data_IF_052431026875
#
_entry.id   IF_052431026875
#
_cell.length_a   1.000
_cell.length_b   1.000
_cell.length_c   1.000
_cell.angle_alpha   90.00
_cell.angle_beta   90.00
_cell.angle_gamma   90.00
#
_symmetry.space_group_name_H-M   'P 1'
#
loop_
_entity.id
_entity.type
_entity.pdbx_description
1 polymer ?
#
# COMPACT_ATOMS: atom_id res chain seq x y z
N UNK A 1 -13.35 -24.40 -4.35
CA UNK A 1 -12.57 -22.66 -4.49
C UNK A 1 -12.84 -22.12 -3.12
N UNK A 2 -12.02 -21.19 -2.64
CA UNK A 2 -11.92 -20.90 -2.05
C UNK A 2 -11.59 -19.67 -1.58
N UNK A 3 -12.46 -18.22 -1.19
CA UNK A 3 -11.74 -16.72 -0.70
C UNK A 3 -11.28 -17.04 0.30
N UNK A 4 -9.84 -16.42 0.13
CA UNK A 4 -9.19 -15.65 1.69
C UNK A 4 -9.25 -14.35 1.80
N UNK A 5 -9.23 -14.04 3.15
CA UNK A 5 -9.66 -12.90 3.64
C UNK A 5 -8.24 -12.84 4.10
N UNK A 6 -6.97 -12.10 3.76
CA UNK A 6 -6.08 -12.24 4.35
C UNK A 6 -6.22 -10.91 5.50
N UNK A 7 -5.12 -10.64 6.90
CA UNK A 7 -4.85 -9.87 7.60
C UNK A 7 -4.13 -8.62 7.12
N UNK A 8 -3.77 -8.54 6.07
CA UNK A 8 -3.45 -7.76 5.39
C UNK A 8 -4.13 -6.93 4.62
N UNK A 9 -5.34 -7.28 4.28
CA UNK A 9 -6.57 -6.74 3.99
C UNK A 9 -6.60 -7.38 2.32
N UNK A 10 -6.14 -8.58 1.52
CA UNK A 10 -5.80 -9.17 0.64
C UNK A 10 -6.75 -9.65 0.34
N UNK A 11 -7.84 -9.52 -0.70
CA UNK A 11 -9.21 -11.00 -1.09
C UNK A 11 -8.53 -11.46 -2.07
N UNK A 12 -8.60 -12.81 -1.94
CA UNK A 12 -7.84 -13.65 -3.47
C UNK A 12 -8.86 -14.78 -3.34
N UNK A 13 -8.70 -15.21 -4.68
CA UNK A 13 -9.67 -16.66 -5.02
C UNK A 13 -8.69 -18.15 -5.26
N UNK A 14 -8.59 -18.72 -3.95
CA UNK A 14 -7.84 -19.98 -4.13
C UNK A 14 -8.22 -20.82 -4.88
N UNK A 15 -7.55 -21.24 -5.44
CA UNK A 15 -8.22 -23.17 -6.02
C UNK A 15 -9.49 -22.53 -7.25
N UNK A 16 -9.40 -21.93 -8.01
CA UNK A 16 -10.64 -21.31 -8.33
C UNK A 16 -11.18 -21.96 -9.79
N UNK A 17 -10.71 -23.73 -9.84
CA UNK A 17 -10.78 -24.70 -10.83
C UNK A 17 -11.51 -25.49 -10.20
N UNK A 18 -11.68 -25.90 -9.01
CA UNK A 18 -12.29 -26.33 -8.09
C UNK A 18 -13.27 -26.12 -7.54
N UNK A 19 -15.00 -26.63 -7.98
CA UNK A 19 -15.82 -26.30 -7.79
C UNK A 19 -16.85 -27.65 -6.94
N UNK A 20 -16.01 -28.52 -6.29
CA UNK A 20 -16.83 -29.64 -5.10
C UNK A 20 -16.94 -28.74 -4.08
N UNK A 21 -16.60 -27.44 -3.45
CA UNK A 21 -16.29 -27.30 -2.54
C UNK A 21 -16.40 -25.20 -2.41
N UNK A 22 -16.64 -24.58 -1.63
CA UNK A 22 -17.09 -23.31 -1.57
C UNK A 22 -17.02 -22.78 -0.05
N UNK A 23 -15.83 -22.12 0.27
CA UNK A 23 -15.25 -21.39 1.61
C UNK A 23 -14.72 -20.34 1.64
N UNK A 24 -15.23 -19.44 2.60
CA UNK A 24 -14.09 -18.46 2.94
C UNK A 24 -13.19 -18.60 4.13
N UNK A 25 -11.81 -19.42 4.19
CA UNK A 25 -10.67 -18.39 4.92
C UNK A 25 -10.43 -17.12 5.73
N UNK A 26 -10.32 -17.23 6.65
CA UNK A 26 -10.33 -15.84 7.02
C UNK A 26 -8.83 -15.97 8.26
N UNK A 27 -7.68 -14.62 7.69
CA UNK A 27 -6.88 -14.78 8.68
C UNK A 27 -7.42 -14.32 10.02
N UNK A 28 -6.51 -14.53 11.64
CA UNK A 28 -6.48 -13.45 12.76
C UNK A 28 -6.74 -12.12 12.15
N UNK A 29 -8.01 -11.70 12.36
CA UNK A 29 -8.17 -10.11 12.38
C UNK A 29 -9.19 -9.80 13.32
N UNK A 30 -9.37 -8.26 13.42
CA UNK A 30 -9.98 -7.40 14.33
C UNK A 30 -11.94 -7.73 13.62
N UNK A 31 -13.17 -7.81 14.94
CA UNK A 31 -14.18 -8.45 13.96
C UNK A 31 -14.17 -7.12 13.02
N UNK A 32 -13.87 -5.89 13.29
CA UNK A 32 -13.95 -4.40 12.06
C UNK A 32 -13.83 -4.78 11.00
N UNK A 33 -12.39 -4.95 10.90
CA UNK A 33 -11.90 -5.84 9.90
C UNK A 33 -12.34 -6.77 8.57
N UNK A 34 -12.42 -7.81 9.42
CA UNK A 34 -13.49 -8.93 9.51
C UNK A 34 -14.89 -8.21 8.37
N UNK A 35 -15.84 -7.86 8.89
CA UNK A 35 -16.88 -6.96 8.51
C UNK A 35 -16.77 -5.72 7.64
N UNK A 36 -15.65 -5.26 7.17
CA UNK A 36 -15.22 -4.60 5.92
C UNK A 36 -14.87 -5.23 4.62
N UNK A 37 -13.89 -6.60 5.01
CA UNK A 37 -13.74 -7.99 4.11
C UNK A 37 -14.79 -8.03 3.71
N UNK A 38 -15.70 -8.85 4.43
CA UNK A 38 -16.79 -9.21 4.22
C UNK A 38 -17.42 -8.62 2.84
N UNK A 39 -17.92 -7.52 3.36
CA UNK A 39 -18.94 -6.67 2.54
C UNK A 39 -18.24 -6.51 1.11
N UNK A 40 -16.82 -6.61 1.24
CA UNK A 40 -16.30 -6.69 -0.63
C UNK A 40 -16.45 -7.92 -1.12
N UNK A 41 -17.22 -8.87 -0.70
CA UNK A 41 -17.35 -9.84 -1.43
C UNK A 41 -18.80 -10.50 -0.87
N UNK A 42 -19.74 -9.99 -0.24
CA UNK A 42 -20.80 -10.16 -0.08
C UNK A 42 -21.43 -9.56 1.15
N UNK A 43 -22.35 -10.35 2.03
CA UNK A 43 -22.70 -10.16 3.37
C UNK A 43 -22.45 -11.19 4.20
N UNK A 44 -22.78 -11.02 5.77
CA UNK A 44 -22.83 -11.91 6.82
C UNK A 44 -23.93 -12.78 6.64
N UNK A 45 -23.83 -13.73 7.17
CA UNK A 45 -25.10 -15.35 7.17
C UNK A 45 -24.57 -15.72 8.43
N UNK A 46 -24.95 -15.20 9.75
CA UNK A 46 -24.88 -15.82 11.17
C UNK A 46 -23.45 -15.83 11.45
N UNK A 47 -22.95 -16.38 12.54
CA UNK A 47 -21.73 -16.40 13.02
C UNK A 47 -20.71 -17.15 12.06
N UNK A 48 -20.96 -18.34 11.18
CA UNK A 48 -20.09 -19.11 10.82
C UNK A 48 -20.48 -19.24 8.94
N UNK A 49 -21.16 -17.99 8.51
CA UNK A 49 -21.31 -18.37 7.39
C UNK A 49 -21.17 -16.75 6.66
N UNK A 50 -21.00 -16.74 4.90
CA UNK A 50 -21.03 -15.61 4.52
C UNK A 50 -22.05 -16.04 3.21
N UNK A 51 -22.66 -14.80 2.74
CA UNK A 51 -23.53 -15.27 1.58
C UNK A 51 -21.85 -14.37 0.16
N UNK A 52 -21.49 -15.17 -0.40
CA UNK A 52 -21.00 -14.28 -1.57
C UNK A 52 -21.67 -14.29 -3.12
N UNK A 53 -21.05 -13.07 -3.25
CA UNK A 53 -21.69 -12.36 -4.71
C UNK A 53 -20.92 -13.53 -5.82
N UNK A 54 -21.35 -14.07 -6.62
CA UNK A 54 -21.01 -14.88 -7.92
C UNK A 54 -20.48 -14.16 -8.77
N UNK A 55 -20.92 -12.63 -9.09
CA UNK A 55 -20.19 -11.88 -9.98
C UNK A 55 -18.82 -11.12 -9.26
N UNK A 56 -18.73 -11.47 -7.91
CA UNK A 56 -17.62 -11.18 -7.10
C UNK A 56 -16.50 -12.68 -7.07
N UNK A 57 -17.00 -13.63 -7.15
CA UNK A 57 -16.43 -14.67 -7.73
C UNK A 57 -15.57 -14.97 -9.11
N UNK A 58 -16.29 -14.78 -9.77
CA UNK A 58 -15.82 -14.39 -11.08
C UNK A 58 -14.95 -13.59 -11.30
N UNK A 59 -14.88 -12.11 -10.46
CA UNK A 59 -13.81 -11.04 -10.57
C UNK A 59 -12.55 -11.32 -10.26
N UNK A 60 -12.56 -12.30 -9.76
CA UNK A 60 -11.30 -12.67 -8.55
C UNK A 60 -10.63 -13.93 -8.98
N UNK A 61 -11.45 -14.74 -10.02
CA UNK A 61 -10.98 -15.81 -10.87
C UNK A 61 -10.21 -15.17 -12.15
N UNK A 62 -8.90 -15.61 -12.50
CA UNK A 62 -8.06 -15.76 -13.64
C UNK A 62 -8.39 -16.27 -14.83
N UNK A 63 -9.45 -17.41 -14.51
CA UNK A 63 -10.15 -18.24 -15.40
C UNK A 63 -11.51 -18.19 -16.19
N UNK A 64 -11.96 -17.05 -15.80
CA UNK A 64 -13.57 -16.50 -15.53
C UNK A 64 -13.97 -16.00 -17.29
N UNK A 65 -14.49 -16.29 -18.05
CA UNK A 65 -14.88 -16.19 -19.17
C UNK A 65 -14.42 -17.33 -20.22
N UNK A 66 -13.33 -18.27 -19.31
CA UNK A 66 -13.39 -19.37 -21.09
C UNK A 66 -14.53 -20.50 -20.43
N UNK A 67 -15.05 -20.99 -21.63
CA UNK A 67 -16.34 -21.41 -21.54
C UNK A 67 -16.58 -23.23 -20.86
N UNK A 68 -15.15 -23.84 -20.49
CA UNK A 68 -15.22 -25.29 -20.01
C UNK A 68 -15.42 -24.13 -18.18
N UNK A 69 -14.69 -23.31 -17.71
CA UNK A 69 -15.08 -22.43 -16.49
C UNK A 69 -16.13 -22.53 -16.15
N UNK A 70 -17.05 -21.60 -17.23
CA UNK A 70 -18.28 -21.36 -16.73
C UNK A 70 -18.84 -22.33 -16.85
N UNK A 71 -19.08 -22.97 -17.39
CA UNK A 71 -19.84 -24.67 -17.30
C UNK A 71 -19.88 -25.43 -16.26
N UNK A 72 -18.33 -25.52 -15.45
CA UNK A 72 -18.46 -25.72 -14.36
C UNK A 72 -19.13 -24.80 -13.60
N UNK A 73 -18.51 -23.61 -13.16
CA UNK A 73 -18.97 -22.83 -12.04
C UNK A 73 -20.23 -22.38 -12.14
N UNK A 74 -21.56 -22.23 -13.28
CA UNK A 74 -22.74 -22.44 -13.27
C UNK A 74 -23.42 -23.63 -12.66
N UNK A 75 -22.77 -25.24 -13.13
CA UNK A 75 -23.06 -26.53 -12.25
C UNK A 75 -23.06 -26.09 -11.00
N UNK A 76 -21.81 -25.55 -10.41
CA UNK A 76 -21.64 -25.40 -9.18
C UNK A 76 -23.00 -24.66 -8.42
N UNK A 77 -23.28 -23.12 -9.00
CA UNK A 77 -24.12 -22.59 -8.70
C UNK A 77 -25.27 -23.29 -9.04
N UNK A 78 -25.89 -23.89 -9.99
CA UNK A 78 -27.13 -24.85 -10.25
C UNK A 78 -27.20 -25.87 -9.09
N UNK A 79 -26.28 -26.55 -8.54
CA UNK A 79 -26.37 -27.24 -7.30
C UNK A 79 -26.71 -26.54 -5.82
N UNK A 80 -25.93 -25.42 -5.72
CA UNK A 80 -26.29 -24.67 -4.18
C UNK A 80 -27.48 -23.95 -4.48
N UNK A 81 -28.33 -23.82 -5.96
CA UNK A 81 -29.75 -23.46 -5.98
C UNK A 81 -30.63 -24.45 -5.06
N UNK A 82 -30.15 -25.41 -5.45
CA UNK A 82 -30.85 -27.17 -5.54
C UNK A 82 -31.02 -27.61 -3.98
N UNK A 83 -30.24 -27.18 -3.46
CA UNK A 83 -29.73 -27.34 -1.74
C UNK A 83 -30.23 -25.77 -1.23
N UNK A 84 -31.05 -24.82 -1.64
CA UNK A 84 -31.79 -23.64 -1.01
C UNK A 84 -30.39 -23.05 -0.38
N UNK A 85 -28.84 -22.68 -0.77
CA UNK A 85 -28.16 -22.19 -0.73
C UNK A 85 -27.95 -21.24 -1.19
N UNK A 86 -29.17 -20.23 -1.89
CA UNK A 86 -28.55 -19.04 -2.74
C UNK A 86 -29.58 -18.55 -2.01
N UNK A 87 -29.30 -16.83 -1.86
CA UNK A 87 -30.76 -16.15 -1.17
C UNK A 87 -31.13 -15.58 -2.61
N UNK A 88 -32.36 -14.53 -2.38
CA UNK A 88 -33.14 -13.42 -3.10
C UNK A 88 -32.35 -12.93 -3.88
N UNK A 89 -31.03 -12.53 -3.77
CA UNK A 89 -30.25 -11.74 -4.39
C UNK A 89 -29.42 -13.02 -5.38
N UNK A 90 -29.59 -14.30 -5.17
CA UNK A 90 -28.50 -15.47 -6.01
C UNK A 90 -27.09 -15.22 -5.26
N UNK A 91 -27.13 -14.56 -4.21
CA UNK A 91 -25.66 -15.21 -3.49
C UNK A 91 -25.35 -16.04 -2.60
N UNK A 92 -24.42 -17.00 -3.06
CA UNK A 92 -24.51 -18.32 -2.57
C UNK A 92 -23.58 -18.18 -1.14
N UNK A 93 -24.28 -19.02 -0.42
CA UNK A 93 -23.85 -19.44 1.07
C UNK A 93 -22.20 -20.26 1.23
N UNK A 94 -21.32 -19.80 1.96
CA UNK A 94 -19.78 -20.44 2.36
C UNK A 94 -19.82 -20.55 3.25
N UNK A 95 -18.98 -21.32 3.87
CA UNK A 95 -18.68 -21.15 5.33
C UNK A 95 -17.17 -20.58 5.37
N UNK A 96 -17.82 -19.73 7.32
CA UNK A 96 -16.09 -19.10 7.46
C UNK A 96 -15.14 -20.32 8.06
N UNK A 97 -14.14 -20.22 7.82
CA UNK A 97 -12.66 -21.25 8.34
C UNK A 97 -12.20 -20.29 9.02
N UNK A 98 -11.43 -20.35 10.22
CA UNK A 98 -10.24 -19.32 10.82
C UNK A 98 -9.20 -19.88 10.90
N UNK A 99 -8.18 -19.47 10.43
CA UNK A 99 -6.81 -19.81 10.65
C UNK A 99 -6.53 -19.68 11.78
N UNK A 100 -5.83 -20.75 12.79
CA UNK A 100 -5.94 -20.21 14.30
C UNK A 100 -4.55 -19.13 14.32
N UNK A 101 -3.67 -19.25 13.82
CA UNK A 101 -2.40 -18.62 13.89
C UNK A 101 -1.95 -18.45 12.46
N UNK A 102 -1.35 -17.11 12.47
CA UNK A 102 -0.60 -16.62 11.29
C UNK A 102 0.91 -16.75 11.41
N UNK A 103 1.77 -17.61 11.56
CA UNK A 103 2.80 -18.01 11.63
C UNK A 103 4.05 -16.97 10.95
N UNK A 104 3.94 -15.62 12.01
CA UNK A 104 5.35 -14.51 11.19
C UNK A 104 6.00 -14.16 12.60
N UNK A 105 7.23 -13.86 11.65
CA UNK A 105 8.22 -13.37 12.72
C UNK A 105 7.68 -12.22 13.84
N UNK A 106 8.74 -12.17 15.13
CA UNK A 106 8.07 -11.58 16.17
C UNK A 106 8.48 -9.65 15.09
N UNK A 107 8.26 -9.02 15.54
CA UNK A 107 8.05 -7.63 15.61
C UNK A 107 9.78 -7.01 15.71
N UNK A 108 10.38 -7.54 16.33
CA UNK A 108 11.92 -7.50 17.14
C UNK A 108 12.78 -8.35 15.99
N UNK A 109 12.32 -9.22 15.15
CA UNK A 109 12.97 -9.99 14.00
C UNK A 109 12.97 -9.15 12.63
N UNK A 110 11.68 -8.87 12.98
CA UNK A 110 11.40 -7.84 12.02
C UNK A 110 12.20 -6.78 11.41
N UNK A 111 12.39 -5.85 12.64
CA UNK A 111 13.22 -4.70 12.90
C UNK A 111 14.44 -5.09 12.32
N UNK A 112 15.23 -6.54 13.32
CA UNK A 112 16.46 -6.64 13.19
C UNK A 112 16.69 -6.95 11.67
N UNK A 113 15.84 -7.47 10.88
CA UNK A 113 16.18 -7.97 9.52
C UNK A 113 16.02 -6.50 8.08
N UNK A 114 15.13 -5.83 8.76
CA UNK A 114 14.92 -4.28 7.83
C UNK A 114 16.11 -3.34 8.60
N UNK A 115 17.08 -3.22 9.82
CA UNK A 115 18.26 -2.32 9.77
C UNK A 115 19.34 -2.83 9.14
N UNK A 116 19.10 -4.58 8.39
CA UNK A 116 20.25 -4.43 8.02
C UNK A 116 20.01 -4.61 5.86
N UNK A 117 18.36 -3.73 5.87
CA UNK A 117 18.61 -3.30 4.44
C UNK A 117 18.80 -1.90 4.08
N UNK A 118 19.57 -1.27 3.53
CA UNK A 118 19.93 -0.09 3.08
C UNK A 118 19.15 0.36 2.53
N UNK A 119 18.73 1.39 2.56
CA UNK A 119 17.62 2.31 1.70
C UNK A 119 18.08 4.19 1.21
N UNK A 120 17.19 4.23 0.25
CA UNK A 120 17.89 6.19 0.38
C UNK A 120 17.04 6.79 1.01
N UNK A 121 17.32 7.78 1.29
CA UNK A 121 16.29 9.09 1.95
C UNK A 121 15.83 9.72 1.05
N UNK A 122 14.31 10.36 1.46
CA UNK A 122 13.42 10.83 0.62
C UNK A 122 12.92 11.68 1.79
N UNK A 123 12.91 12.82 1.27
CA UNK A 123 11.24 13.79 1.84
C UNK A 123 10.32 13.96 1.12
N UNK A 124 9.06 13.09 1.84
CA UNK A 124 7.94 13.69 0.84
C UNK A 124 7.19 14.42 1.24
N UNK A 125 6.69 15.58 0.70
CA UNK A 125 6.12 17.09 0.69
C UNK A 125 4.71 16.98 0.06
N UNK A 126 4.12 17.90 1.08
CA UNK A 126 2.69 18.20 0.41
C UNK A 126 2.30 19.63 1.18
N UNK A 127 0.74 19.88 -0.02
CA UNK A 127 0.35 21.09 0.42
C UNK A 127 1.22 22.52 0.22
N UNK A 128 0.63 23.56 0.23
CA UNK A 128 1.18 25.07 -0.24
C UNK A 128 1.00 25.93 0.97
N UNK A 129 1.69 27.02 1.17
CA UNK A 129 2.12 28.05 2.10
C UNK A 129 1.79 27.66 3.38
N UNK A 130 1.02 27.98 4.40
CA UNK A 130 0.57 27.82 6.08
C UNK A 130 0.76 26.04 6.09
N UNK A 131 0.34 25.52 5.32
CA UNK A 131 -0.25 24.36 4.94
C UNK A 131 0.58 23.28 4.50
N UNK A 132 1.62 23.36 4.63
CA UNK A 132 2.68 22.49 3.71
C UNK A 132 2.97 21.83 4.97
N UNK A 133 3.18 20.25 4.79
CA UNK A 133 3.25 19.16 5.49
C UNK A 133 4.84 18.66 4.63
N UNK A 134 5.53 17.64 5.58
CA UNK A 134 6.54 16.82 5.09
C UNK A 134 6.62 15.40 5.93
N UNK A 135 6.85 14.16 5.16
CA UNK A 135 7.63 13.52 6.08
C UNK A 135 9.26 12.61 5.07
N UNK A 136 9.74 12.91 6.24
CA UNK A 136 11.69 11.45 5.97
C UNK A 136 10.68 9.79 5.62
N UNK A 137 10.59 9.97 4.39
CA UNK A 137 10.76 7.96 4.51
C UNK A 137 11.82 7.55 3.88
N UNK A 138 12.56 6.09 4.27
CA UNK A 138 13.49 5.30 3.70
C UNK A 138 12.56 3.96 2.68
N UNK A 139 11.22 4.49 2.21
CA UNK A 139 10.20 3.07 1.47
C UNK A 139 9.88 3.83 0.11
N UNK A 140 10.74 4.40 0.01
CA UNK A 140 10.63 5.19 -1.55
C UNK A 140 10.86 4.33 -2.96
N UNK A 141 10.46 4.00 -3.66
CA UNK A 141 10.95 2.86 -4.94
C UNK A 141 10.28 3.17 -6.23
N UNK A 142 10.78 2.87 -7.24
CA UNK A 142 10.64 2.78 -8.46
C UNK A 142 9.30 1.67 -8.70
N UNK A 143 8.16 2.13 -9.27
CA UNK A 143 6.75 1.20 -9.12
C UNK A 143 6.87 0.86 -11.06
N UNK A 144 6.68 2.01 -12.40
CA UNK A 144 6.89 1.73 -13.70
C UNK A 144 7.63 2.50 -13.72
N UNK A 145 8.24 2.20 -15.41
CA UNK A 145 8.81 3.53 -16.45
C UNK A 145 7.40 3.88 -17.55
N UNK A 146 6.42 3.09 -17.74
CA UNK A 146 5.36 3.65 -18.26
C UNK A 146 4.36 3.06 -17.95
N UNK A 147 3.06 3.87 -17.38
CA UNK A 147 3.47 5.07 -17.27
C UNK A 147 4.34 5.69 -15.85
N UNK A 148 5.32 7.01 -16.02
CA UNK A 148 6.20 6.45 -15.07
C UNK A 148 5.90 6.81 -13.05
N UNK A 149 6.26 6.02 -12.55
CA UNK A 149 5.58 5.59 -10.87
C UNK A 149 6.40 5.36 -10.08
N UNK A 150 6.23 6.16 -9.40
CA UNK A 150 6.93 5.65 -7.51
C UNK A 150 5.65 5.71 -6.41
N UNK A 151 6.50 5.10 -5.50
CA UNK A 151 5.73 4.80 -4.64
C UNK A 151 6.37 4.73 -3.32
N UNK A 152 5.52 4.60 -2.19
CA UNK A 152 6.36 4.84 -1.00
C UNK A 152 4.68 4.66 0.30
N UNK A 153 5.40 4.03 1.48
CA UNK A 153 4.84 3.68 2.52
C UNK A 153 4.59 4.98 3.48
N UNK A 154 3.32 4.70 4.11
CA UNK A 154 3.18 6.23 5.15
C UNK A 154 2.16 5.60 6.06
N UNK A 155 2.64 5.49 7.27
CA UNK A 155 1.67 4.80 8.62
C UNK A 155 0.32 5.11 8.27
N UNK A 156 -0.54 4.43 8.95
CA UNK A 156 -2.10 5.33 8.84
C UNK A 156 -2.16 6.29 9.72
N UNK A 157 -1.77 6.34 10.94
CA UNK A 157 -1.84 7.37 11.87
C UNK A 157 -0.32 8.82 11.65
N UNK A 158 0.09 8.86 10.26
CA UNK A 158 0.82 9.53 10.31
C UNK A 158 0.30 11.01 10.27
N UNK A 159 0.50 12.28 10.78
CA UNK A 159 -0.20 13.78 10.55
C UNK A 159 -0.36 14.13 9.30
N UNK A 160 0.71 13.67 8.04
CA UNK A 160 0.52 14.27 6.81
C UNK A 160 -0.28 13.45 6.02
N UNK A 161 -1.08 12.32 6.83
CA UNK A 161 -1.64 11.41 5.42
C UNK A 161 -3.32 11.84 5.50
N UNK A 162 -3.82 12.49 6.21
CA UNK A 162 -4.63 13.72 5.51
C UNK A 162 -5.03 14.18 4.72
N UNK A 163 -3.52 15.12 4.44
CA UNK A 163 -3.16 15.87 3.49
C UNK A 163 -2.81 15.67 2.20
N UNK A 164 -1.93 14.33 2.61
CA UNK A 164 -1.72 13.35 0.91
C UNK A 164 -3.08 13.34 0.90
N UNK A 165 -4.32 12.70 1.06
CA UNK A 165 -4.86 12.06 0.53
C UNK A 165 -6.21 13.12 -0.18
N UNK A 166 -6.44 14.69 1.12
CA UNK A 166 -6.94 15.68 0.55
C UNK A 166 -6.54 16.28 -1.08
N UNK A 167 -5.41 17.21 -0.75
CA UNK A 167 -4.94 17.28 -2.24
C UNK A 167 -4.20 16.18 -3.41
N UNK A 168 -4.30 15.02 -3.41
CA UNK A 168 -4.01 14.26 -4.46
C UNK A 168 -2.78 14.29 -4.53
N UNK A 169 -1.59 15.04 -4.22
CA UNK A 169 -0.45 15.60 -4.83
C UNK A 169 0.49 15.55 -3.68
N UNK A 170 1.68 14.98 -4.48
CA UNK A 170 3.09 15.27 -3.70
C UNK A 170 4.55 15.88 -4.39
N UNK A 171 5.17 15.86 -4.00
CA UNK A 171 6.72 15.84 -4.13
C UNK A 171 7.46 15.32 -3.54
N UNK A 172 8.37 14.20 -3.86
CA UNK A 172 9.03 12.89 -3.30
C UNK A 172 10.50 13.57 -3.77
N UNK A 173 11.55 13.87 -2.55
CA UNK A 173 12.66 14.56 -2.91
C UNK A 173 14.10 14.20 -2.39
N UNK A 174 14.29 13.23 -3.06
CA UNK A 174 15.91 12.64 -2.97
C UNK A 174 16.78 12.86 -2.69
N UNK A 175 17.55 12.67 -0.21
CA UNK A 175 18.11 13.23 -0.22
C UNK A 175 19.66 12.89 0.15
N UNK A 176 20.57 13.88 0.07
CA UNK A 176 22.00 13.86 0.27
C UNK A 176 22.21 13.84 1.07
N UNK A 177 23.94 14.13 1.14
CA UNK A 177 24.45 14.32 2.55
C UNK A 177 24.59 15.96 3.19
N UNK A 178 24.17 17.00 2.34
CA UNK A 178 24.35 18.13 2.66
C UNK A 178 22.92 18.37 2.92
N UNK A 179 22.00 17.91 3.38
CA UNK A 179 20.35 17.97 3.65
C UNK A 179 20.51 17.45 5.18
N UNK A 180 21.39 17.14 5.81
CA UNK A 180 21.54 16.16 7.31
C UNK A 180 20.19 17.60 8.08
N UNK A 181 20.20 18.60 7.84
CA UNK A 181 19.74 19.57 8.60
C UNK A 181 18.21 19.54 8.40
N UNK A 182 18.18 19.31 6.90
CA UNK A 182 16.31 19.11 6.69
C UNK A 182 15.98 17.84 6.92
N UNK A 183 16.81 16.64 7.34
CA UNK A 183 16.64 15.40 8.05
C UNK A 183 15.83 15.57 9.12
N UNK A 184 16.88 16.05 9.88
CA UNK A 184 16.78 16.40 11.40
C UNK A 184 15.22 17.00 11.48
N UNK A 185 15.65 18.47 10.93
CA UNK A 185 14.20 18.93 11.15
C UNK A 185 13.03 17.93 10.76
N UNK A 186 12.49 17.86 9.72
CA UNK A 186 11.54 17.17 9.41
C UNK A 186 11.11 15.51 10.60
N UNK A 187 12.22 15.72 11.33
CA UNK A 187 12.20 14.36 11.80
C UNK A 187 11.46 14.54 13.22
N UNK A 188 11.72 15.63 13.71
CA UNK A 188 11.86 16.83 15.18
C UNK A 188 11.07 18.10 15.11
N UNK A 189 10.79 18.52 14.30
CA UNK A 189 9.32 19.77 14.47
C UNK A 189 8.24 19.12 14.03
N UNK A 190 7.14 20.02 14.33
CA UNK A 190 5.94 19.89 14.15
C UNK A 190 5.41 20.08 12.57
N UNK A 191 4.59 19.28 12.09
CA UNK A 191 4.35 19.59 10.55
C UNK A 191 3.77 21.40 10.66
N UNK A 192 3.66 21.99 9.46
CA UNK A 192 4.13 23.18 9.05
C UNK A 192 5.09 23.61 8.55
N UNK A 193 5.16 25.29 8.40
CA UNK A 193 6.35 25.78 7.96
C UNK A 193 7.44 25.57 8.74
N UNK A 194 8.04 24.63 10.31
CA UNK A 194 8.72 24.89 10.61
C UNK A 194 8.89 24.04 10.26
N UNK A 195 8.87 23.11 9.10
CA UNK A 195 9.58 21.23 8.75
C UNK A 195 10.69 22.22 7.77
N UNK A 196 10.16 23.07 6.74
CA UNK A 196 10.86 23.60 5.85
C UNK A 196 12.22 24.64 6.44
N UNK A 197 12.36 25.23 7.84
CA UNK A 197 13.00 26.38 7.96
C UNK A 197 14.40 26.21 7.47
N UNK A 198 14.85 24.99 6.89
CA UNK A 198 15.86 23.99 6.20
C UNK A 198 15.81 23.86 5.01
N UNK A 199 16.98 24.31 3.97
CA UNK A 199 16.87 23.63 2.85
C UNK A 199 16.19 24.79 1.94
N UNK A 200 16.88 24.39 0.27
CA UNK A 200 16.10 25.77 -0.72
C UNK A 200 14.85 25.20 -0.97
N UNK A 201 13.55 25.52 -0.60
CA UNK A 201 12.21 24.75 -0.91
C UNK A 201 11.85 26.19 -1.74
N UNK A 202 11.19 26.07 -3.02
CA UNK A 202 10.42 26.29 -3.58
C UNK A 202 8.77 25.69 -3.91
N UNK A 203 7.99 26.65 -4.37
CA UNK A 203 6.49 26.15 -4.71
C UNK A 203 6.93 25.55 -6.23
N UNK A 204 6.70 24.12 -6.19
CA UNK A 204 6.67 23.43 -7.38
C UNK A 204 5.29 23.84 -8.26
N UNK A 205 5.46 23.38 -9.77
CA UNK A 205 4.56 23.78 -10.73
C UNK A 205 3.36 23.02 -10.22
N UNK A 206 3.10 22.07 -9.40
CA UNK A 206 2.48 21.94 -8.79
C UNK A 206 1.57 21.99 -7.15
N UNK A 207 2.59 23.33 -7.50
CA UNK A 207 1.74 23.96 -5.32
C UNK A 207 2.07 22.36 -4.52
N UNK A 208 3.04 22.25 -5.02
CA UNK A 208 4.01 21.74 -3.41
C UNK A 208 5.33 22.00 -3.20
N UNK A 209 5.71 21.90 -1.81
CA UNK A 209 7.24 22.44 -1.73
C UNK A 209 8.32 21.20 -2.66
N UNK A 210 9.11 22.03 -3.21
CA UNK A 210 9.95 20.68 -3.93
C UNK A 210 11.41 21.34 -3.56
N UNK A 211 12.23 20.78 -2.98
CA UNK A 211 13.69 20.63 -2.56
C UNK A 211 14.69 21.43 -3.79
N UNK A 212 14.72 22.24 -4.20
CA UNK A 212 15.30 22.50 -5.52
C UNK A 212 16.93 22.20 -5.18
N UNK A 213 17.83 22.22 -4.73
CA UNK A 213 19.25 21.26 -4.28
C UNK A 213 19.07 19.84 -4.11
N UNK A 214 17.81 18.98 -3.77
CA UNK A 214 17.59 17.48 -4.00
C UNK A 214 18.32 16.69 -4.73
N UNK A 215 19.26 15.36 -4.71
CA UNK A 215 19.86 14.34 -5.85
C UNK A 215 18.41 14.57 -7.27
N UNK A 216 17.33 14.59 -6.72
CA UNK A 216 16.52 14.77 -7.69
C UNK A 216 15.05 14.40 -7.08
N UNK A 217 14.36 15.56 -7.44
CA UNK A 217 12.90 16.04 -6.53
C UNK A 217 11.57 15.35 -8.06
N UNK A 218 10.67 14.52 -7.65
CA UNK A 218 9.83 14.42 -8.18
C UNK A 218 8.57 14.82 -7.72
N UNK A 219 7.64 16.03 -8.49
CA UNK A 219 6.41 16.05 -8.61
C UNK A 219 5.35 15.12 -9.15
N UNK A 220 3.97 14.47 -8.28
CA UNK A 220 3.60 13.36 -8.61
C UNK A 220 2.04 13.31 -8.21
N UNK A 221 1.22 13.37 -9.31
CA UNK A 221 -0.28 13.15 -8.71
C UNK A 221 -0.59 11.89 -8.78
N UNK A 222 -1.12 11.52 -6.91
CA UNK A 222 -1.69 10.44 -6.69
C UNK A 222 -2.38 9.70 -7.53
N UNK A 223 -2.39 8.13 -7.47
CA UNK A 223 -3.10 7.61 -8.65
C UNK A 223 -3.75 6.22 -7.76
N UNK A 224 -3.32 6.06 -6.51
CA UNK A 224 -3.80 4.97 -5.55
C UNK A 224 -3.30 5.17 -4.35
N UNK A 225 -3.94 4.95 -3.25
CA UNK A 225 -3.43 4.52 -2.15
C UNK A 225 -4.22 3.29 -1.73
N UNK A 226 -3.56 2.61 -1.21
CA UNK A 226 -3.89 1.13 -0.52
C UNK A 226 -3.38 0.81 0.82
N UNK A 227 -4.56 -0.02 1.09
CA UNK A 227 -4.25 0.13 3.04
C UNK A 227 -2.94 -1.19 2.94
N UNK A 228 -2.15 -1.26 3.86
CA UNK A 228 -1.42 -2.79 3.75
C UNK A 228 -0.48 -2.72 5.42
N UNK A 229 -1.63 -3.75 6.40
CA UNK A 229 -1.29 -3.49 7.47
C UNK A 229 -1.86 -2.31 8.27
N UNK A 230 -0.69 -1.96 8.73
CA UNK A 230 -0.68 -0.84 9.32
C UNK A 230 -0.23 0.87 8.54
N UNK A 231 0.15 0.72 7.26
CA UNK A 231 0.83 1.12 6.45
C UNK A 231 -0.63 1.71 5.00
N UNK A 232 -0.08 2.51 4.63
CA UNK A 232 -1.03 2.70 3.03
C UNK A 232 0.01 3.03 2.41
N UNK A 233 0.35 1.80 1.23
CA UNK A 233 0.91 2.14 -0.49
C UNK A 233 0.43 3.35 -0.72
N UNK A 234 1.12 4.15 -1.35
CA UNK A 234 0.88 5.52 -1.97
C UNK A 234 1.26 5.80 -3.09
N UNK A 235 0.76 5.78 -4.38
CA UNK A 235 1.55 5.76 -5.37
C UNK A 235 1.58 6.72 -6.35
N UNK A 236 2.41 7.33 -6.96
CA UNK A 236 2.21 8.99 -7.58
C UNK A 236 2.46 8.61 -9.04
N UNK A 237 1.73 9.34 -10.12
CA UNK A 237 2.21 9.14 -11.38
C UNK A 237 3.29 10.63 -11.34
N UNK A 238 4.60 9.90 -11.87
CA UNK A 238 5.49 11.73 -12.23
C UNK A 238 5.02 12.33 -13.23
N UNK A 239 5.34 13.84 -12.82
CA UNK A 239 4.60 15.02 -13.83
C UNK A 239 5.43 15.87 -14.50
N UNK A 240 6.77 15.90 -13.07
CA UNK A 240 8.19 16.61 -13.56
C UNK A 240 9.22 16.18 -12.51
N UNK A 241 10.66 16.31 -13.33
CA UNK A 241 11.48 15.49 -12.76
C UNK A 241 12.95 16.79 -12.60
N UNK A 242 13.42 16.92 -11.51
CA UNK A 242 14.70 17.58 -11.87
C UNK A 242 15.90 16.79 -10.63
N UNK A 243 16.67 16.59 -11.55
CA UNK A 243 18.25 16.14 -10.97
C UNK A 243 19.35 17.18 -10.51
N UNK A 244 19.71 17.04 -9.52
CA UNK A 244 21.15 17.42 -9.26
C UNK A 244 22.40 16.96 -8.89
N UNK A 245 23.32 17.28 -8.95
CA UNK A 245 24.92 16.80 -8.72
C UNK A 245 25.03 16.85 -7.52
N UNK A 246 24.04 15.94 -6.09
CA UNK A 246 24.64 15.95 -4.67
C UNK A 246 25.43 14.73 -4.72
N UNK A 247 26.48 14.98 -3.14
CA UNK A 247 26.36 13.16 -2.61
C UNK A 247 25.28 12.50 -2.07
N UNK A 248 24.97 11.21 -2.58
CA UNK A 248 24.05 10.15 -1.59
C UNK A 248 24.34 9.63 -0.32
N UNK A 249 23.48 9.98 0.28
CA UNK A 249 23.48 9.03 1.64
C UNK A 249 22.20 8.03 1.38
N UNK A 250 22.47 7.04 2.30
CA UNK A 250 21.50 6.06 2.58
C UNK A 250 21.95 6.14 4.54
N UNK A 251 20.09 5.27 4.47
CA UNK A 251 19.77 4.87 5.86
C UNK A 251 20.06 3.66 5.92
N UNK A 252 20.59 3.00 7.04
CA UNK A 252 21.51 1.71 7.05
C UNK A 252 21.76 1.56 8.84
N UNK A 253 21.06 0.60 9.54
CA UNK A 253 21.12 0.69 10.53
C UNK A 253 21.19 1.28 11.84
N UNK A 254 19.71 2.32 11.37
CA UNK A 254 19.07 3.14 12.19
C UNK A 254 20.03 4.46 12.13
N UNK A 255 21.34 4.65 10.98
CA UNK A 255 21.98 5.83 11.07
C UNK A 255 22.04 6.47 9.48
N UNK A 256 22.40 7.67 9.05
CA UNK A 256 22.40 8.10 8.05
C UNK A 256 23.93 7.53 7.68
N UNK A 257 24.42 6.75 6.69
CA UNK A 257 25.82 7.20 5.77
C UNK A 257 25.94 7.48 5.18
N UNK A 258 27.19 7.88 4.25
CA UNK A 258 27.58 8.26 2.96
C UNK A 258 27.69 7.14 2.08
N UNK A 259 27.94 6.41 0.87
CA UNK A 259 28.12 5.57 -0.30
C UNK A 259 29.88 6.23 -0.52
N UNK A 260 30.74 4.99 -0.30
CA UNK A 260 32.11 5.13 -1.34
C UNK A 260 31.91 3.97 -2.03
N UNK A 261 32.42 4.95 -3.50
CA UNK A 261 32.48 4.13 -5.04
C UNK A 261 33.57 2.32 -4.28
N UNK A 262 32.62 1.46 -4.67
CA UNK A 262 33.04 0.24 -4.92
C UNK A 262 34.45 0.06 -5.99
N UNK A 263 35.76 0.30 -5.14
CA UNK A 263 36.81 -0.13 -6.21
C UNK A 263 36.36 -1.77 -7.21
N UNK A 264 36.59 -1.17 -8.40
CA UNK A 264 36.35 -2.05 -9.41
C UNK A 264 37.79 -2.31 -9.63
N UNK A 265 38.00 -3.95 -9.72
CA UNK A 265 39.61 -4.41 -10.08
C UNK A 265 39.56 -4.30 -11.73
#
# INVERSE_FOLDING_TARGET
MRVHLTNAGAITLCESSVFDRLDVLVDPQSPARLEQAIARIGSRDGAGHVRLSPSVLRFLSDHAGAAEWEADFNAMIGYAASKGWLDDQGRVRAHLTFREADEVVSESDFKSAMRALPAGISAVTCGSGDEMVGMIVSSLTSISADPPMVGFFAHQNSSIRAKLLESGRFAANVLGEEHHDVISTFLSAPQGLARFANGSWAEGDHQVPVLTDALASMECDIVCTHPLGTHDLIVGKIRKTACSSANPVVHFNAATHSLVPVQTH
#
